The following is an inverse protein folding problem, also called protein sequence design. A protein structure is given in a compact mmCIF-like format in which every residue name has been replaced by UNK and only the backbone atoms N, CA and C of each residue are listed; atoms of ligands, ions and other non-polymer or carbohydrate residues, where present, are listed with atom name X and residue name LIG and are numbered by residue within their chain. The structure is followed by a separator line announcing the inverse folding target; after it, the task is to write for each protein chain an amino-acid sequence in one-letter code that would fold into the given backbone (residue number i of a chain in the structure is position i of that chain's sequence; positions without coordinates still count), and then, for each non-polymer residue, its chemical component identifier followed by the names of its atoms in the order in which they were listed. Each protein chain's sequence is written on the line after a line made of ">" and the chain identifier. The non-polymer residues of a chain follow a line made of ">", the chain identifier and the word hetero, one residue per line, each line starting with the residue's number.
data_IF_396396423394
#
_entry.id   IF_396396423394
#
_cell.length_a   1.000
_cell.length_b   1.000
_cell.length_c   1.000
_cell.angle_alpha   90.00
_cell.angle_beta   90.00
_cell.angle_gamma   90.00
#
_symmetry.space_group_name_H-M   'P 1'
#
loop_
_entity.id
_entity.type
_entity.pdbx_description
1 polymer ?
#
# COMPACT_ATOMS: atom_id res chain seq x y z
N UNK A 1 14.83 -41.38 13.43
CA UNK A 1 15.07 -40.06 13.50
C UNK A 1 13.87 -39.55 13.44
N UNK A 2 13.27 -39.16 14.55
CA UNK A 2 11.87 -39.26 14.54
C UNK A 2 11.75 -37.93 13.73
N UNK A 3 10.07 -38.29 13.18
CA UNK A 3 9.23 -37.48 12.39
C UNK A 3 8.34 -37.01 13.46
N UNK A 4 8.54 -35.85 14.40
CA UNK A 4 7.87 -34.82 15.19
C UNK A 4 7.25 -34.31 14.44
N UNK A 5 6.08 -34.52 14.43
CA UNK A 5 4.94 -33.28 13.73
C UNK A 5 5.13 -32.14 14.28
N UNK A 6 6.10 -31.44 13.96
CA UNK A 6 6.05 -29.97 14.28
C UNK A 6 5.49 -29.21 14.02
N UNK A 7 3.90 -29.29 14.79
CA UNK A 7 2.68 -28.31 14.57
C UNK A 7 3.22 -27.05 14.20
N UNK A 8 2.70 -26.26 13.39
CA UNK A 8 3.08 -24.89 12.48
C UNK A 8 1.98 -24.33 12.56
N UNK A 9 2.40 -22.91 13.06
CA UNK A 9 1.22 -21.54 12.36
C UNK A 9 1.56 -21.59 11.07
N UNK A 10 0.90 -21.13 10.05
CA UNK A 10 1.11 -20.16 9.25
C UNK A 10 0.19 -19.41 9.08
N UNK A 11 0.61 -18.23 8.12
CA UNK A 11 -0.02 -17.24 8.02
C UNK A 11 -0.25 -17.45 6.29
N UNK A 12 -1.35 -16.50 5.02
CA UNK A 12 -1.21 -16.32 3.69
C UNK A 12 -0.77 -14.90 3.42
N UNK A 13 -0.12 -14.51 3.51
CA UNK A 13 -0.07 -12.82 3.32
C UNK A 13 -0.78 -12.33 2.26
N UNK A 14 -1.70 -11.25 2.47
CA UNK A 14 -2.79 -10.88 0.99
C UNK A 14 -2.60 -9.76 0.64
N UNK A 15 -1.16 -9.24 0.29
CA UNK A 15 -0.70 -7.37 0.40
C UNK A 15 -0.86 -7.05 -1.16
N UNK A 16 -0.75 -5.67 -1.45
CA UNK A 16 -0.63 -4.82 -2.89
C UNK A 16 1.00 -5.47 -3.11
N UNK A 17 1.96 -5.96 -2.37
CA UNK A 17 2.80 -6.58 -3.43
C UNK A 17 3.24 -7.91 -3.65
N UNK A 18 1.97 -8.65 -3.70
CA UNK A 18 1.80 -9.47 -4.03
C UNK A 18 1.36 -9.83 -5.99
N UNK A 19 1.37 -8.55 -6.46
CA UNK A 19 1.21 -8.04 -7.48
C UNK A 19 3.13 -8.36 -8.45
N UNK A 20 2.96 -8.99 -9.65
CA UNK A 20 3.98 -8.52 -10.02
C UNK A 20 4.20 -7.32 -11.20
N UNK A 21 5.74 -6.77 -11.60
CA UNK A 21 5.47 -5.22 -12.40
C UNK A 21 4.60 -5.47 -13.86
N UNK A 22 4.77 -6.67 -14.24
CA UNK A 22 3.76 -7.10 -15.27
C UNK A 22 2.69 -6.75 -15.07
N UNK A 23 2.26 -7.44 -14.41
CA UNK A 23 0.31 -7.23 -13.50
C UNK A 23 -0.27 -5.87 -13.42
N UNK A 24 0.81 -5.63 -12.90
CA UNK A 24 0.87 -3.97 -12.86
C UNK A 24 0.62 -3.55 -13.76
N UNK A 25 1.28 -3.63 -14.76
CA UNK A 25 1.69 -2.74 -16.24
C UNK A 25 0.15 -3.11 -17.30
N UNK A 26 -0.17 -4.52 -17.22
CA UNK A 26 -1.02 -4.61 -18.33
C UNK A 26 -2.35 -4.02 -17.53
N UNK A 27 -2.69 -4.15 -15.65
CA UNK A 27 -3.48 -3.72 -15.22
C UNK A 27 -3.79 -2.12 -16.00
N UNK A 28 -3.20 -1.32 -15.64
CA UNK A 28 -3.11 0.05 -15.56
C UNK A 28 -2.70 0.74 -16.94
N UNK A 29 -2.51 -0.09 -18.65
CA UNK A 29 -2.57 0.46 -19.20
C UNK A 29 -3.51 -0.06 -19.84
N UNK A 30 -4.34 -1.36 -19.22
CA UNK A 30 -6.09 -0.77 -20.04
C UNK A 30 -6.63 -1.34 -18.79
N UNK A 31 -7.07 0.16 -17.43
CA UNK A 31 -7.98 -0.22 -16.98
C UNK A 31 -9.47 -0.17 -17.14
N UNK A 32 -10.08 -0.52 -18.51
CA UNK A 32 -11.43 -0.51 -18.89
C UNK A 32 -12.20 -1.84 -17.98
N UNK A 33 -11.82 -2.38 -17.71
CA UNK A 33 -12.02 -3.67 -16.65
C UNK A 33 -12.14 -3.66 -15.18
N UNK A 34 -11.43 -2.41 -14.66
CA UNK A 34 -10.96 -1.87 -13.44
C UNK A 34 -12.56 -1.53 -13.03
N UNK A 35 -13.27 -2.16 -11.47
CA UNK A 35 -14.32 -1.19 -10.90
C UNK A 35 -13.83 0.07 -10.46
N UNK A 36 -14.43 1.16 -10.28
CA UNK A 36 -14.12 2.28 -9.45
C UNK A 36 -13.39 2.57 -7.89
N UNK A 37 -13.66 1.24 -7.48
CA UNK A 37 -13.08 1.24 -6.20
C UNK A 37 -11.72 1.23 -6.05
N UNK A 38 -11.62 0.43 -7.43
CA UNK A 38 -9.63 -0.02 -7.74
C UNK A 38 -8.71 1.23 -7.77
N UNK A 39 -9.97 2.27 -8.34
CA UNK A 39 -8.90 3.63 -8.82
C UNK A 39 -7.94 3.92 -7.67
N UNK A 40 -8.15 3.57 -6.04
CA UNK A 40 -7.43 3.46 -5.09
C UNK A 40 -6.11 2.62 -5.30
N UNK A 41 -6.13 1.94 -5.54
CA UNK A 41 -5.59 0.34 -5.44
C UNK A 41 -4.01 0.60 -6.78
N UNK A 42 -4.50 1.02 -7.87
CA UNK A 42 -3.98 1.11 -9.05
C UNK A 42 -3.32 2.45 -8.71
N UNK A 43 -3.94 3.40 -8.57
CA UNK A 43 -3.11 4.52 -8.06
C UNK A 43 -1.51 4.13 -7.08
N UNK A 44 -1.97 3.38 -6.14
CA UNK A 44 -0.90 2.91 -5.03
C UNK A 44 0.09 1.63 -5.89
N UNK A 45 -0.37 1.25 -6.57
CA UNK A 45 0.34 -0.19 -7.69
C UNK A 45 1.28 1.13 -8.54
N UNK A 46 0.92 1.63 -9.42
CA UNK A 46 1.73 2.78 -10.01
C UNK A 46 2.71 3.14 -9.37
N UNK A 47 2.71 3.64 -8.54
CA UNK A 47 3.77 4.40 -7.34
C UNK A 47 4.60 3.64 -6.38
N UNK A 48 3.92 2.36 -6.51
CA UNK A 48 4.66 1.63 -5.45
C UNK A 48 5.70 0.92 -5.99
N UNK A 49 5.29 -0.19 -7.47
CA UNK A 49 6.39 -0.41 -8.70
C UNK A 49 7.11 0.76 -9.62
N UNK A 50 6.95 1.64 -9.21
CA UNK A 50 7.84 2.73 -9.38
C UNK A 50 7.58 2.85 -11.34
N UNK A 51 5.90 3.05 -11.59
CA UNK A 51 6.32 3.13 -13.09
C UNK A 51 6.10 4.22 -13.56
N UNK A 52 7.05 4.73 -14.72
CA UNK A 52 7.59 6.55 -15.07
C UNK A 52 6.73 6.50 -16.05
N UNK A 53 6.10 5.36 -16.96
CA UNK A 53 5.97 5.70 -18.01
C UNK A 53 4.86 6.19 -18.58
N UNK A 54 4.63 6.98 -19.01
CA UNK A 54 3.50 7.97 -19.05
C UNK A 54 2.03 7.36 -19.85
N UNK A 55 2.07 6.33 -20.53
CA UNK A 55 1.02 5.57 -20.87
C UNK A 55 0.11 5.14 -20.19
N UNK A 56 0.74 4.36 -19.20
CA UNK A 56 -0.28 3.45 -18.03
C UNK A 56 -1.18 4.89 -17.18
N UNK A 57 -0.41 5.88 -16.82
CA UNK A 57 -0.59 7.21 -15.99
C UNK A 57 -1.87 7.53 -16.82
N UNK A 58 -1.87 8.09 -18.25
CA UNK A 58 -2.88 8.59 -18.75
C UNK A 58 -3.65 7.52 -19.27
N UNK A 59 -4.00 6.89 -19.37
CA UNK A 59 -4.82 5.62 -19.14
C UNK A 59 -5.12 5.54 -17.97
N UNK A 60 -5.21 5.70 -16.51
CA UNK A 60 -5.69 5.69 -14.83
C UNK A 60 -6.48 6.97 -15.15
N UNK A 61 -5.72 8.13 -15.85
CA UNK A 61 -6.39 9.62 -15.41
C UNK A 61 -7.45 9.54 -16.13
N UNK A 62 -7.96 9.28 -17.09
CA UNK A 62 -8.63 9.43 -18.36
C UNK A 62 -9.91 8.15 -17.92
N UNK A 63 -9.53 6.88 -16.68
CA UNK A 63 -10.85 5.76 -16.35
C UNK A 63 -11.46 6.19 -15.41
N UNK A 64 -10.21 6.97 -14.62
CA UNK A 64 -10.93 7.43 -13.11
C UNK A 64 -11.26 8.66 -12.91
N UNK A 65 -10.93 9.40 -13.64
CA UNK A 65 -10.83 10.98 -14.12
C UNK A 65 -9.97 11.80 -12.74
N UNK A 66 -9.00 10.80 -12.53
CA UNK A 66 -7.89 11.84 -11.40
C UNK A 66 -7.63 13.29 -11.78
N UNK A 67 -8.17 14.17 -11.37
CA UNK A 67 -7.13 15.72 -11.53
C UNK A 67 -5.97 15.61 -11.28
N UNK A 68 -5.08 15.00 -12.00
CA UNK A 68 -3.42 15.28 -12.00
C UNK A 68 -3.39 15.23 -13.68
N UNK A 69 -2.42 15.70 -13.77
CA UNK A 69 -1.59 16.04 -15.60
C UNK A 69 -0.14 14.94 -15.80
N UNK A 70 0.55 14.52 -15.01
CA UNK A 70 1.30 14.02 -14.75
C UNK A 70 1.44 13.06 -13.59
N UNK A 71 2.81 11.72 -13.63
CA UNK A 71 3.11 11.08 -12.46
C UNK A 71 3.21 11.93 -11.83
N UNK A 72 3.32 11.62 -10.13
CA UNK A 72 4.12 12.01 -8.95
C UNK A 72 5.44 11.81 -9.05
N UNK A 73 5.93 12.84 -8.69
CA UNK A 73 7.68 12.55 -8.30
C UNK A 73 8.35 11.78 -6.87
N UNK A 74 7.71 10.45 -6.73
CA UNK A 74 7.81 9.37 -5.37
C UNK A 74 8.70 9.07 -5.41
N UNK A 75 10.01 9.05 -5.07
CA UNK A 75 11.05 8.54 -5.01
C UNK A 75 11.15 6.69 -4.11
N UNK A 76 10.57 5.75 -4.95
CA UNK A 76 11.02 4.36 -3.87
C UNK A 76 11.93 4.41 -3.57
N UNK A 77 11.84 3.59 -1.94
CA UNK A 77 12.86 3.26 -1.14
C UNK A 77 13.42 4.79 -0.94
N UNK A 78 13.04 5.63 -0.77
CA UNK A 78 13.31 6.74 0.13
C UNK A 78 12.80 7.18 1.42
N UNK A 79 12.84 7.39 2.42
CA UNK A 79 12.55 8.06 4.10
C UNK A 79 11.10 8.84 3.56
N UNK A 80 10.10 8.14 3.84
CA UNK A 80 8.73 8.30 3.90
C UNK A 80 8.29 9.06 4.93
N UNK A 81 8.74 10.13 5.58
CA UNK A 81 7.85 10.80 6.62
C UNK A 81 6.65 10.22 7.36
N UNK A 82 6.24 9.27 7.95
CA UNK A 82 5.07 8.75 8.54
C UNK A 82 4.29 9.45 9.32
N UNK A 83 5.05 9.98 9.83
CA UNK A 83 4.38 11.21 11.37
C UNK A 83 4.00 12.13 10.58
N UNK A 84 4.70 13.03 9.37
CA UNK A 84 4.14 13.70 8.68
C UNK A 84 2.38 13.40 8.00
N UNK A 85 2.74 12.38 7.03
CA UNK A 85 1.52 12.01 6.82
C UNK A 85 0.00 11.79 7.94
N UNK A 86 0.86 10.71 8.76
CA UNK A 86 -0.16 10.54 9.90
C UNK A 86 -1.17 11.58 10.31
N UNK A 87 -0.14 12.89 10.95
CA UNK A 87 -0.61 14.21 10.87
C UNK A 87 -1.36 15.03 9.89
N UNK A 88 -1.14 15.00 8.60
CA UNK A 88 -1.54 15.79 7.82
C UNK A 88 -3.16 14.89 7.35
N UNK A 89 -3.12 13.73 7.58
CA UNK A 89 -4.41 13.18 6.92
C UNK A 89 -5.38 13.33 8.07
N UNK A 90 -4.88 12.82 9.34
CA UNK A 90 -5.72 13.16 10.77
C UNK A 90 -6.48 14.56 10.68
N UNK A 91 -5.72 15.96 10.11
CA UNK A 91 -6.32 16.79 10.54
C UNK A 91 -7.00 17.73 9.36
N UNK A 92 -7.26 16.78 8.15
CA UNK A 92 -7.91 16.51 7.06
C UNK A 92 -9.10 16.07 7.83
N UNK A 93 -9.11 14.77 8.30
CA UNK A 93 -10.53 14.37 8.72
C UNK A 93 -10.43 13.10 7.95
N UNK A 94 -9.13 12.56 7.84
CA UNK A 94 -9.25 11.61 6.23
C UNK A 94 -8.25 10.45 6.89
N UNK A 95 -7.70 9.80 8.29
CA UNK A 95 -6.94 9.11 8.74
C UNK A 95 -6.75 8.16 7.86
N UNK A 96 -8.20 7.69 7.05
CA UNK A 96 -7.72 6.05 6.04
C UNK A 96 -7.39 6.15 5.22
N UNK A 97 -6.78 7.52 4.50
CA UNK A 97 -6.10 7.79 3.66
C UNK A 97 -4.61 7.44 3.95
N UNK A 98 -3.79 7.59 4.89
CA UNK A 98 -2.91 6.95 5.60
C UNK A 98 -2.78 5.45 5.85
N UNK A 99 -4.10 4.94 6.22
CA UNK A 99 -4.09 3.49 6.59
C UNK A 99 -3.78 2.59 5.03
N UNK A 100 -4.27 3.21 3.85
CA UNK A 100 -4.18 3.16 2.43
C UNK A 100 -2.83 2.95 2.36
N UNK A 101 -2.28 4.03 2.20
CA UNK A 101 -0.71 4.63 2.17
C UNK A 101 0.33 3.20 2.85
N UNK A 102 -0.24 3.02 4.00
CA UNK A 102 0.58 2.14 5.11
C UNK A 102 0.47 0.36 4.08
N UNK A 103 -0.79 0.21 3.77
CA UNK A 103 -0.32 -0.94 3.15
C UNK A 103 0.24 -1.30 2.12
N UNK A 104 0.32 0.00 1.04
CA UNK A 104 0.86 -0.11 -0.39
C UNK A 104 2.42 0.40 -0.34
N UNK A 105 2.67 1.70 0.29
CA UNK A 105 4.42 2.32 0.00
C UNK A 105 4.93 1.80 1.18
N UNK A 106 4.65 1.50 2.35
CA UNK A 106 5.15 1.33 3.60
C UNK A 106 5.05 -0.31 4.34
N UNK A 107 5.20 -1.67 4.24
CA UNK A 107 4.84 -2.48 4.21
C UNK A 107 5.68 -2.53 5.26
N UNK A 108 5.14 -2.89 7.03
CA UNK A 108 5.81 -2.79 8.30
C UNK A 108 6.48 -4.37 8.96
N UNK A 109 6.12 -5.12 7.75
CA UNK A 109 6.88 -6.52 7.76
C UNK A 109 5.54 -6.95 8.76
N UNK A 110 4.44 -6.85 8.38
CA UNK A 110 3.23 -7.21 9.37
C UNK A 110 2.75 -8.45 8.33
N UNK A 111 3.21 -10.04 8.99
CA UNK A 111 2.80 -11.44 7.98
C UNK A 111 1.28 -11.93 8.10
N UNK A 112 0.40 -11.37 7.67
CA UNK A 112 -0.52 -11.05 7.08
C UNK A 112 -0.95 -10.20 5.67
N UNK A 113 0.38 -9.25 5.63
CA UNK A 113 0.04 -8.12 4.64
C UNK A 113 1.43 -8.24 3.87
N UNK A 114 2.47 -9.01 4.37
CA UNK A 114 3.90 -8.77 3.72
C UNK A 114 3.84 -10.06 2.83
N UNK A 115 3.37 -10.10 1.88
CA UNK A 115 4.21 -11.47 0.91
C UNK A 115 5.09 -11.35 -0.19
N UNK A 116 5.70 -12.49 -0.51
CA UNK A 116 6.98 -12.02 -1.22
C UNK A 116 6.16 -12.60 -2.27
N UNK A 117 5.85 -11.89 -4.01
CA UNK A 117 5.62 -12.50 -4.89
C UNK A 117 6.51 -13.23 -6.05
N UNK A 118 7.71 -13.53 -5.30
CA UNK A 118 8.97 -14.60 -5.40
C UNK A 118 8.90 -15.95 -4.80
N UNK A 119 8.25 -15.88 -3.30
CA UNK A 119 8.10 -16.69 -2.39
C UNK A 119 6.85 -16.39 -1.90
N UNK A 120 5.03 -16.73 -2.65
CA UNK A 120 3.92 -16.71 -2.18
C UNK A 120 3.75 -17.55 -0.60
N UNK A 121 4.98 -18.38 -0.28
CA UNK A 121 4.65 -19.38 0.54
C UNK A 121 4.47 -18.92 2.00
N UNK A 122 3.76 -19.43 2.54
CA UNK A 122 3.42 -19.29 3.86
C UNK A 122 4.15 -18.97 4.94
N UNK A 123 4.01 -17.82 5.39
CA UNK A 123 4.99 -17.41 6.69
C UNK A 123 4.72 -18.42 7.75
N UNK A 124 5.91 -19.21 8.43
CA UNK A 124 5.61 -20.19 8.80
C UNK A 124 6.28 -19.90 10.30
N UNK A 125 5.55 -20.16 11.59
CA UNK A 125 5.85 -19.90 12.83
C UNK A 125 5.99 -21.21 14.29
N UNK A 126 6.74 -20.98 14.56
CA UNK A 126 6.75 -21.99 15.66
C UNK A 126 5.55 -22.15 16.59
N UNK A 127 4.57 -23.21 17.41
CA UNK A 127 3.75 -23.28 18.05
C UNK A 127 4.34 -22.85 19.28
N UNK A 128 4.46 -21.21 19.86
CA UNK A 128 4.77 -20.44 21.19
C UNK A 128 4.09 -19.82 21.43
N UNK A 129 3.95 -19.63 22.91
CA UNK A 129 3.05 -18.24 23.49
C UNK A 129 3.46 -17.25 22.52
N UNK A 130 4.28 -16.82 22.31
CA UNK A 130 5.32 -15.73 21.95
C UNK A 130 4.92 -15.54 20.73
N UNK A 131 4.97 -16.73 19.76
CA UNK A 131 4.54 -16.58 18.43
C UNK A 131 2.92 -16.24 18.21
N UNK A 132 2.14 -16.62 19.13
CA UNK A 132 0.60 -17.08 18.83
C UNK A 132 0.45 -15.30 19.45
N UNK A 133 1.18 -14.87 20.82
CA UNK A 133 0.95 -13.47 21.01
C UNK A 133 1.18 -12.51 19.76
N UNK A 134 2.27 -12.43 18.78
CA UNK A 134 3.07 -11.48 18.41
C UNK A 134 1.94 -11.71 17.18
N UNK A 135 1.25 -12.92 16.74
CA UNK A 135 0.50 -13.30 15.23
C UNK A 135 -1.19 -12.27 16.05
N UNK A 136 -1.64 -12.50 17.23
CA UNK A 136 -2.78 -11.55 17.90
C UNK A 136 -2.88 -9.53 17.05
N UNK A 137 -1.31 -9.44 18.06
CA UNK A 137 -1.32 -8.12 17.43
C UNK A 137 -0.92 -7.56 16.01
N UNK A 138 -0.25 -8.45 15.46
CA UNK A 138 -0.35 -8.55 13.59
C UNK A 138 -1.41 -8.58 12.83
N UNK A 139 -2.28 -9.22 13.65
CA UNK A 139 -3.84 -9.64 13.12
C UNK A 139 -4.96 -8.18 13.35
N UNK A 140 -4.59 -7.42 14.86
CA UNK A 140 -5.37 -6.24 14.94
C UNK A 140 -5.21 -5.11 14.37
N UNK A 141 -3.15 -5.43 13.38
CA UNK A 141 -3.18 -4.29 13.30
C UNK A 141 -3.57 -4.05 11.67
N UNK A 142 -3.39 -5.29 11.33
CA UNK A 142 -4.25 -5.67 9.57
C UNK A 142 -5.11 -5.45 9.51
N UNK A 143 -5.87 -6.22 10.37
CA UNK A 143 -7.96 -5.60 10.35
C UNK A 143 -8.00 -4.16 10.01
N UNK A 144 -7.26 -3.32 11.15
CA UNK A 144 -7.35 -2.06 11.39
C UNK A 144 -7.36 -1.06 9.61
N UNK A 145 -5.49 -1.85 9.29
CA UNK A 145 -5.21 -1.12 7.63
C UNK A 145 -5.97 -2.11 7.18
N UNK A 146 -6.96 -2.90 6.51
CA UNK A 146 -7.73 -3.41 5.28
C UNK A 146 -9.27 -2.48 5.91
N UNK A 147 -9.40 -2.28 6.95
CA UNK A 147 -11.05 -1.50 7.06
C UNK A 147 -10.43 -0.12 6.68
N UNK A 148 -9.29 0.35 7.08
CA UNK A 148 -8.96 1.85 6.28
C UNK A 148 -9.22 1.58 4.86
N UNK A 149 -8.15 0.81 4.46
CA UNK A 149 -8.10 0.88 2.84
C UNK A 149 -9.56 0.50 2.28
N UNK A 150 -10.16 -0.23 2.43
CA UNK A 150 -11.31 -0.44 2.04
C UNK A 150 -12.71 1.07 2.14
N UNK A 151 -12.19 1.99 3.45
CA UNK A 151 -12.85 3.55 3.17
C UNK A 151 -12.60 3.66 2.27
N UNK A 152 -11.23 3.79 2.22
CA UNK A 152 -10.56 4.89 1.47
C UNK A 152 -10.84 4.79 0.21
N UNK A 153 -10.77 3.53 -0.33
CA UNK A 153 -10.84 2.99 -1.70
C UNK A 153 -12.61 3.30 -2.06
N UNK A 154 -13.15 3.19 -1.20
CA UNK A 154 -15.07 3.65 -1.38
C UNK A 154 -14.61 5.57 -1.65
N UNK A 155 -13.78 6.02 -0.51
CA UNK A 155 -14.25 7.49 -0.98
C UNK A 155 -13.46 8.16 -1.99
N UNK A 156 -12.26 7.45 -2.73
CA UNK A 156 -11.64 7.35 -3.90
C UNK A 156 -12.69 7.75 -4.96
N UNK A 157 -13.39 6.47 -4.95
CA UNK A 157 -13.89 6.10 -6.40
C UNK A 157 -15.35 7.51 -6.03
N UNK A 158 -15.01 7.90 -5.07
CA UNK A 158 -16.53 9.15 -4.98
C UNK A 158 -16.49 10.17 -5.12
N UNK A 159 -14.67 10.53 -4.98
CA UNK A 159 -14.18 11.44 -5.39
C UNK A 159 -12.73 11.55 -5.38
N UNK A 160 -12.10 11.28 -6.85
CA UNK A 160 -10.93 10.98 -7.48
C UNK A 160 -10.01 12.66 -6.96
N UNK A 161 -9.97 13.37 -6.63
CA UNK A 161 -9.82 14.64 -5.83
C UNK A 161 -8.71 14.54 -4.90
N UNK A 162 -9.24 13.36 -4.14
CA UNK A 162 -8.44 12.48 -3.00
C UNK A 162 -7.30 12.10 -4.05
N UNK A 163 -7.02 11.55 -4.83
CA UNK A 163 -5.72 10.85 -5.39
C UNK A 163 -4.50 12.20 -5.51
N UNK A 164 -5.18 12.74 -5.87
CA UNK A 164 -3.96 14.59 -5.71
C UNK A 164 -3.39 14.79 -4.77
N UNK A 165 -4.58 14.68 -3.58
CA UNK A 165 -4.14 15.05 -2.28
C UNK A 165 -3.52 14.09 -1.69
N UNK A 166 -3.33 12.69 -2.22
CA UNK A 166 -2.23 11.63 -1.69
C UNK A 166 -0.78 11.43 -2.32
N UNK A 167 -0.52 11.97 -3.39
CA UNK A 167 0.15 12.18 -4.21
C UNK A 167 1.11 13.36 -3.98
N UNK A 168 0.60 14.32 -3.76
CA UNK A 168 1.09 15.07 -3.44
C UNK A 168 1.28 15.76 -1.34
N UNK A 169 0.88 14.44 -0.64
CA UNK A 169 1.01 14.88 0.68
C UNK A 169 2.37 13.36 0.86
N UNK A 170 2.67 12.54 -0.30
CA UNK A 170 3.62 11.31 -0.74
C UNK A 170 5.20 12.04 -0.82
N UNK A 171 5.05 13.34 -2.19
CA UNK A 171 5.96 13.92 -2.58
C UNK A 171 6.90 14.97 -1.20
N UNK A 172 5.97 15.50 -0.45
CA UNK A 172 5.91 16.03 0.53
C UNK A 172 6.40 15.39 1.88
N UNK A 173 6.20 14.16 2.14
CA UNK A 173 7.09 13.53 3.08
C UNK A 173 8.47 13.31 2.59
N UNK A 174 8.95 13.15 1.51
CA UNK A 174 10.14 12.66 1.30
C UNK A 174 11.50 13.97 1.38
N UNK A 175 10.51 15.46 0.85
CA UNK A 175 11.19 16.24 0.53
C UNK A 175 11.99 17.28 1.99
N UNK A 176 11.74 16.48 3.27
CA UNK A 176 12.02 17.20 4.22
C UNK A 176 13.51 16.70 5.05
N UNK A 177 14.48 16.12 4.82
CA UNK A 177 15.67 15.98 5.38
C UNK A 177 16.58 16.95 4.78
N UNK A 178 16.49 18.17 4.83
CA UNK A 178 16.84 19.35 4.49
C UNK A 178 16.85 20.56 5.71
N UNK A 179 17.37 20.24 6.84
CA UNK A 179 17.80 21.15 7.88
C UNK A 179 18.80 20.54 8.92
N UNK A 180 19.87 20.55 8.25
CA UNK A 180 21.10 20.38 8.71
C UNK A 180 21.11 22.16 9.33
N UNK A 181 20.63 21.85 10.90
CA UNK A 181 20.88 22.93 11.94
C UNK A 181 22.90 22.80 12.17
N UNK A 182 23.46 24.09 11.22
CA UNK A 182 24.80 24.62 11.88
C UNK A 182 24.76 25.90 13.03
#
# INVERSE_FOLDING_TARGET
>A
LDDENDLTLYTQPMGLNNYIEDDVYEMSSDPSDCRDEMSLTVFLLLLNYYICDPEPWMACIERFNWPIEEAFSVQWGSDIDRSYLRRYFKRKGLPELFDAIQMALIPDGNPFLCGSPEDLDSICFEITGENIKYLYEAWDEAERLLSGFEKASRMVAVDPSLVAMIGKALERSQKSKGRVRV
#
